data_IF_023795735864
#
_entry.id   IF_023795735864
#
_cell.length_a   1.000
_cell.length_b   1.000
_cell.length_c   1.000
_cell.angle_alpha   90.00
_cell.angle_beta   90.00
_cell.angle_gamma   90.00
#
_symmetry.space_group_name_H-M   'P 1'
#
loop_
_entity.id
_entity.type
_entity.pdbx_description
1 polymer ?
#
# COMPACT_ATOMS: atom_id res chain seq x y z
N UNK A 1 -12.93 9.70 -5.28
CA UNK A 1 -11.77 8.75 -5.27
C UNK A 1 -10.59 9.04 -4.45
N UNK A 2 -10.34 10.38 -4.20
CA UNK A 2 -9.51 9.92 -2.72
C UNK A 2 -9.96 8.75 -1.43
N UNK A 3 -10.76 9.34 -1.08
CA UNK A 3 -11.38 8.95 0.33
C UNK A 3 -11.76 7.36 0.16
N UNK A 4 -12.05 6.68 -1.34
CA UNK A 4 -12.15 5.25 -1.86
C UNK A 4 -10.77 4.42 -1.84
N UNK A 5 -9.44 5.92 -2.45
CA UNK A 5 -8.37 5.13 -2.93
C UNK A 5 -7.72 4.83 -1.03
N UNK A 6 -7.92 5.65 0.15
CA UNK A 6 -7.37 5.93 1.08
C UNK A 6 -8.38 4.37 1.98
N UNK A 7 -9.48 4.26 1.77
CA UNK A 7 -9.74 2.71 2.56
C UNK A 7 -9.83 1.69 1.50
N UNK A 8 -9.42 1.38 -0.02
CA UNK A 8 -8.51 0.61 -0.12
C UNK A 8 -7.24 0.43 0.15
N UNK A 9 -6.78 1.14 0.46
CA UNK A 9 -4.67 0.91 1.30
C UNK A 9 -4.94 0.70 2.22
N UNK A 10 -6.05 1.11 3.19
CA UNK A 10 -6.46 0.32 4.47
C UNK A 10 -6.33 -1.27 4.40
N UNK A 11 -7.34 -1.23 3.41
CA UNK A 11 -7.75 -2.96 3.00
C UNK A 11 -6.78 -3.94 2.48
N UNK A 12 -5.91 -3.26 1.74
CA UNK A 12 -4.17 -3.78 1.03
C UNK A 12 -3.43 -3.87 2.17
N UNK A 13 -3.43 -3.08 3.28
CA UNK A 13 -2.73 -3.31 4.14
C UNK A 13 -2.85 -4.11 5.68
N UNK A 14 -4.33 -4.54 5.90
CA UNK A 14 -4.80 -5.26 6.47
C UNK A 14 -4.81 -7.01 5.96
N UNK A 15 -4.97 -6.77 4.73
CA UNK A 15 -4.54 -8.13 4.13
C UNK A 15 -3.11 -8.75 4.05
N UNK A 16 -2.28 -7.91 3.65
CA UNK A 16 -1.10 -7.63 3.97
C UNK A 16 -0.47 -8.73 5.49
N UNK A 17 -1.13 -7.79 6.13
CA UNK A 17 -0.68 -8.43 7.65
C UNK A 17 -1.70 -9.69 8.23
N UNK A 18 -2.64 -10.17 7.71
CA UNK A 18 -2.95 -10.93 7.39
C UNK A 18 -2.01 -12.43 6.86
N UNK A 19 -1.81 -12.30 5.20
CA UNK A 19 -1.00 -12.61 4.84
C UNK A 19 0.71 -12.90 5.19
N UNK A 20 1.07 -12.23 6.01
CA UNK A 20 2.02 -12.29 7.24
C UNK A 20 2.08 -13.17 8.05
N UNK A 21 1.23 -13.12 8.38
CA UNK A 21 0.39 -14.13 9.85
C UNK A 21 0.49 -15.38 9.54
N UNK A 22 -0.08 -15.33 8.16
CA UNK A 22 -0.51 -16.95 7.63
C UNK A 22 0.73 -17.19 6.91
N UNK A 23 1.98 -17.10 7.05
CA UNK A 23 2.88 -17.60 5.81
C UNK A 23 3.61 -18.23 6.55
N UNK A 24 3.40 -18.85 7.72
CA UNK A 24 4.26 -20.45 8.57
C UNK A 24 3.38 -21.51 8.05
N UNK A 25 2.28 -21.26 7.08
CA UNK A 25 1.71 -22.51 6.84
C UNK A 25 1.98 -23.50 5.27
N UNK A 26 2.15 -22.63 4.52
CA UNK A 26 2.31 -23.17 3.20
C UNK A 26 3.08 -22.45 2.31
N UNK A 27 3.96 -22.84 1.18
CA UNK A 27 4.65 -22.60 0.06
C UNK A 27 3.80 -20.92 -1.05
N UNK A 28 2.63 -20.93 -0.68
CA UNK A 28 1.86 -19.34 -1.06
C UNK A 28 2.42 -18.22 -0.52
N UNK A 29 3.70 -18.33 -0.09
CA UNK A 29 4.51 -17.01 0.56
C UNK A 29 4.47 -16.12 -0.71
N UNK A 30 4.97 -16.56 -1.72
CA UNK A 30 5.44 -15.59 -2.76
C UNK A 30 4.29 -14.80 -3.38
N UNK A 31 3.05 -15.61 -3.72
CA UNK A 31 2.07 -15.01 -4.46
C UNK A 31 1.29 -14.30 -3.17
N UNK A 32 1.46 -14.89 -2.15
CA UNK A 32 0.18 -13.88 -0.93
C UNK A 32 0.88 -12.74 -0.32
N UNK A 33 2.15 -12.43 -1.27
CA UNK A 33 3.12 -11.32 -0.56
C UNK A 33 3.29 -10.17 -1.87
N UNK A 34 3.50 -10.99 -3.14
CA UNK A 34 3.36 -10.07 -4.43
C UNK A 34 2.21 -9.32 -4.76
N UNK A 35 1.15 -9.84 -4.68
CA UNK A 35 -0.17 -9.67 -4.95
C UNK A 35 -0.01 -8.08 -4.07
N UNK A 36 -0.63 -7.77 -2.79
CA UNK A 36 -0.45 -6.91 -2.24
C UNK A 36 0.64 -5.87 -2.03
N UNK A 37 1.87 -6.26 -2.16
CA UNK A 37 2.64 -5.30 -2.46
C UNK A 37 2.47 -4.82 -4.38
N UNK A 38 1.87 -5.47 -5.30
CA UNK A 38 1.64 -4.66 -6.32
C UNK A 38 0.46 -3.63 -6.25
N UNK A 39 -0.28 -4.14 -5.61
CA UNK A 39 -2.06 -3.22 -5.60
C UNK A 39 -0.83 -1.96 -4.39
N UNK A 40 -0.05 -1.89 -3.69
CA UNK A 40 0.67 -0.89 -3.03
C UNK A 40 1.25 -0.16 -3.65
N UNK A 41 2.01 -0.32 -4.78
CA UNK A 41 2.91 0.16 -5.60
C UNK A 41 1.67 1.00 -6.51
N UNK A 42 0.86 0.48 -7.30
CA UNK A 42 -0.52 0.93 -8.02
C UNK A 42 -0.82 2.00 -7.16
N UNK A 43 -1.54 1.87 -5.97
CA UNK A 43 -2.00 2.78 -5.09
C UNK A 43 -0.96 4.05 -4.73
N UNK A 44 0.24 3.72 -4.87
CA UNK A 44 0.78 4.68 -4.41
C UNK A 44 1.86 5.90 -5.58
N UNK A 45 1.34 5.08 -6.90
CA UNK A 45 1.65 5.91 -7.98
C UNK A 45 0.33 6.40 -8.04
N UNK A 46 -0.85 6.17 -8.24
CA UNK A 46 -2.52 6.47 -8.01
C UNK A 46 -2.08 8.18 -6.97
N UNK A 47 -1.86 7.64 -6.02
CA UNK A 47 -1.71 9.29 -4.89
C UNK A 47 -0.74 9.80 -5.34
N UNK A 48 0.24 9.73 -5.94
CA UNK A 48 1.03 10.38 -6.28
C UNK A 48 0.91 11.71 -7.48
N UNK A 49 -0.05 10.94 -8.14
CA UNK A 49 -0.53 11.24 -9.53
C UNK A 49 -1.71 12.42 -9.17
N UNK A 50 -2.74 11.87 -8.38
CA UNK A 50 -3.20 12.70 -7.49
C UNK A 50 -2.74 13.98 -7.05
N UNK A 51 -1.85 14.02 -6.22
CA UNK A 51 -1.07 15.28 -5.63
C UNK A 51 -0.64 16.47 -6.67
N UNK A 52 0.27 15.63 -7.67
CA UNK A 52 0.44 16.14 -8.91
C UNK A 52 -0.49 17.08 -9.55
N UNK A 53 -1.65 17.26 -9.43
CA UNK A 53 -2.71 17.83 -10.08
C UNK A 53 -3.55 18.55 -9.56
N UNK A 54 -3.46 18.81 -8.44
CA UNK A 54 -4.38 19.35 -7.62
C UNK A 54 -3.19 20.76 -6.53
N UNK A 55 -3.63 21.88 -7.12
CA UNK A 55 -2.99 22.96 -6.18
C UNK A 55 -3.64 23.47 -5.13
N UNK A 56 -4.65 23.61 -5.19
CA UNK A 56 -5.36 24.51 -3.89
C UNK A 56 -6.07 24.73 -2.70
N UNK A 57 -6.75 23.31 -2.17
CA UNK A 57 -7.23 22.36 -1.54
C UNK A 57 -6.31 21.72 0.10
N UNK A 58 -6.02 22.54 0.88
CA UNK A 58 -5.55 22.12 2.23
C UNK A 58 -5.42 20.35 2.69
N UNK A 59 -7.00 20.18 2.41
CA UNK A 59 -7.97 19.17 2.68
C UNK A 59 -7.11 17.68 1.92
N UNK A 60 -7.52 18.20 0.52
CA UNK A 60 -7.46 16.67 -0.50
C UNK A 60 -5.48 16.43 -0.56
N UNK A 61 -4.99 17.48 -0.33
CA UNK A 61 -3.53 17.69 -0.22
C UNK A 61 -3.13 16.67 0.98
N UNK A 62 -3.57 16.75 2.47
CA UNK A 62 -3.40 15.78 3.23
C UNK A 62 -4.04 14.21 3.14
N UNK A 63 -5.40 14.29 2.36
CA UNK A 63 -5.67 12.94 2.08
C UNK A 63 -4.43 12.19 1.22
N UNK A 64 -3.73 12.86 -0.07
CA UNK A 64 -2.87 12.04 -0.62
C UNK A 64 -1.77 11.69 -0.03
N UNK A 65 -1.27 12.48 0.72
CA UNK A 65 0.09 12.65 1.60
C UNK A 65 -0.12 11.24 2.39
N UNK A 66 -1.69 11.02 2.98
CA UNK A 66 -1.66 9.83 3.77
C UNK A 66 -1.84 8.84 3.25
N UNK A 67 -2.58 8.66 1.77
CA UNK A 67 -2.89 7.73 0.65
C UNK A 67 -0.93 7.47 0.47
N UNK A 68 -0.28 7.86 0.38
CA UNK A 68 1.23 7.90 -0.20
C UNK A 68 1.86 6.90 1.43
N UNK A 69 2.04 7.97 1.91
CA UNK A 69 2.22 6.77 3.63
C UNK A 69 1.95 5.33 3.88
N UNK A 70 0.53 5.14 4.14
CA UNK A 70 -0.27 4.08 3.90
C UNK A 70 0.55 3.17 2.93
N UNK A 71 0.56 3.38 1.61
CA UNK A 71 1.37 2.30 1.00
C UNK A 71 3.06 2.31 0.94
N UNK A 72 3.68 3.59 1.02
CA UNK A 72 5.02 3.15 1.42
C UNK A 72 5.46 2.59 2.53
N UNK A 73 4.84 2.31 3.79
CA UNK A 73 5.27 1.86 4.94
C UNK A 73 5.17 0.18 4.45
N UNK A 74 4.07 -0.37 4.12
CA UNK A 74 3.95 -1.84 3.80
C UNK A 74 4.70 -2.14 2.60
N UNK A 75 5.53 -1.36 1.73
CA UNK A 75 6.33 -1.48 0.71
C UNK A 75 8.05 -1.52 1.43
N UNK A 76 8.28 -0.75 2.26
CA UNK A 76 9.31 -0.66 3.24
C UNK A 76 9.35 -2.10 3.76
N UNK A 77 8.68 -2.44 4.46
CA UNK A 77 8.07 -3.51 5.05
C UNK A 77 8.68 -5.01 4.58
N UNK A 78 7.48 -5.20 3.47
CA UNK A 78 7.69 -6.33 2.55
C UNK A 78 9.23 -6.43 2.00
N UNK A 79 9.77 -5.21 1.28
CA UNK A 79 11.26 -5.20 0.77
C UNK A 79 12.56 -5.41 2.03
N UNK A 80 11.82 -5.37 3.07
CA UNK A 80 13.10 -5.69 3.91
C UNK A 80 13.02 -7.27 4.26
N UNK A 81 11.69 -8.06 4.10
CA UNK A 81 11.42 -9.17 4.06
C UNK A 81 12.27 -10.25 2.79
N UNK A 82 12.07 -9.54 1.93
CA UNK A 82 12.45 -9.82 0.48
C UNK A 82 14.31 -9.66 0.54
N UNK A 83 14.69 -9.11 1.43
CA UNK A 83 16.34 -8.73 1.53
C UNK A 83 17.10 -10.40 2.29
N UNK A 84 16.01 -10.66 3.21
CA UNK A 84 16.27 -12.04 3.95
C UNK A 84 15.74 -13.25 3.31
N UNK A 85 15.05 -13.28 2.21
CA UNK A 85 15.29 -14.55 1.18
C UNK A 85 15.77 -14.73 0.42
#
# INVERSE_FOLDING_TARGET
MRKTLLLLSILNLIYLYICLNYSHIHNYFLLSTFIPLFFNLLFLMLGAYTLSIESDKKSDKIISILILIVNIVPIILMSSVFLFL
#
